data_IF_652695119609
#
_entry.id   IF_652695119609
#
_cell.length_a   1.000
_cell.length_b   1.000
_cell.length_c   1.000
_cell.angle_alpha   90.00
_cell.angle_beta   90.00
_cell.angle_gamma   90.00
#
_symmetry.space_group_name_H-M   'P 1'
#
loop_
_entity.id
_entity.type
_entity.pdbx_description
1 polymer ?
#
# COMPACT_ATOMS: atom_id res chain seq x y z
N UNK A 1 14.25 -8.19 -1.95
CA UNK A 1 14.46 -7.24 -0.69
C UNK A 1 13.86 -5.97 -0.53
N UNK A 2 12.78 -5.41 0.41
CA UNK A 2 12.34 -3.79 0.43
C UNK A 2 13.28 -3.35 0.04
N UNK A 3 12.77 -2.26 -0.89
CA UNK A 3 13.46 -1.16 -1.09
C UNK A 3 13.96 0.23 0.06
N UNK A 4 13.24 -0.09 1.14
CA UNK A 4 13.23 0.48 2.17
C UNK A 4 12.59 -0.33 3.56
N UNK A 5 12.87 -0.58 4.66
CA UNK A 5 12.39 -1.36 5.90
C UNK A 5 11.74 -0.03 7.12
N UNK A 6 10.63 -1.02 7.56
CA UNK A 6 10.18 0.05 8.84
C UNK A 6 9.76 1.56 8.42
N UNK A 7 9.02 1.60 7.06
CA UNK A 7 9.29 3.24 6.79
C UNK A 7 8.08 4.21 7.29
N UNK A 8 7.45 3.64 7.75
CA UNK A 8 5.92 3.96 8.04
C UNK A 8 5.56 3.12 9.41
N UNK A 9 4.43 3.84 10.71
CA UNK A 9 3.99 3.19 11.29
C UNK A 9 2.42 3.87 11.52
N UNK A 10 0.86 2.99 11.15
CA UNK A 10 0.01 3.28 10.57
C UNK A 10 -1.47 2.14 11.23
N UNK A 11 -2.06 2.80 11.79
CA UNK A 11 -3.22 1.55 12.35
C UNK A 11 -2.92 0.51 12.94
N UNK A 12 -1.54 0.76 13.54
CA UNK A 12 -1.17 -0.51 14.56
C UNK A 12 0.11 -1.63 13.51
N UNK A 13 0.57 -0.92 12.60
CA UNK A 13 1.32 -1.92 11.75
C UNK A 13 2.05 -0.89 11.14
N UNK A 14 3.64 -1.36 11.39
CA UNK A 14 4.41 -0.84 10.63
C UNK A 14 5.36 -1.71 9.39
N UNK A 15 5.46 -0.66 8.15
CA UNK A 15 4.96 -1.12 6.63
C UNK A 15 6.22 -1.12 5.89
N UNK A 16 7.01 -2.10 5.51
CA UNK A 16 8.34 -1.90 4.86
C UNK A 16 7.71 -1.11 3.08
N UNK A 17 8.51 -0.84 2.42
CA UNK A 17 8.34 -0.42 1.19
C UNK A 17 8.75 -0.63 -0.19
N UNK A 18 8.17 -1.32 -0.94
CA UNK A 18 8.27 -1.67 -1.96
C UNK A 18 8.15 -0.72 -2.91
N UNK A 19 9.29 -0.51 -4.22
CA UNK A 19 8.63 0.62 -5.25
C UNK A 19 9.35 -0.13 -6.73
N UNK A 20 8.74 -0.03 -7.83
CA UNK A 20 8.90 -0.39 -9.22
C UNK A 20 8.33 0.35 -10.41
N UNK A 21 8.34 0.04 -11.04
CA UNK A 21 8.20 0.59 -12.53
C UNK A 21 6.81 -0.37 -13.41
N UNK A 22 5.46 -0.13 -13.23
CA UNK A 22 5.00 -1.13 -14.12
C UNK A 22 5.09 -0.86 -15.69
N UNK A 23 5.57 -0.82 -16.37
CA UNK A 23 5.94 -0.10 -17.80
C UNK A 23 4.96 -0.68 -18.82
N UNK A 24 4.01 -1.79 -18.14
CA UNK A 24 3.25 -2.51 -19.20
C UNK A 24 1.91 -1.42 -19.29
N UNK A 25 1.56 -1.00 -17.53
CA UNK A 25 0.52 -0.14 -17.53
C UNK A 25 1.31 1.44 -17.53
N UNK A 26 2.27 2.16 -17.95
CA UNK A 26 2.73 3.04 -17.40
C UNK A 26 2.75 4.19 -16.44
N UNK A 27 2.67 3.15 -15.29
CA UNK A 27 2.62 4.16 -14.54
C UNK A 27 3.99 3.51 -12.64
N UNK A 28 4.36 3.97 -12.18
CA UNK A 28 5.18 4.13 -11.07
C UNK A 28 4.27 3.46 -9.31
N UNK A 29 4.57 2.09 -9.18
CA UNK A 29 4.10 2.19 -7.97
C UNK A 29 4.98 2.06 -6.21
N UNK A 30 4.01 2.67 -5.78
CA UNK A 30 4.76 2.25 -4.49
C UNK A 30 3.96 1.83 -3.55
N UNK A 31 4.50 0.41 -3.26
CA UNK A 31 3.51 -0.66 -2.17
C UNK A 31 4.23 -0.72 -0.90
N UNK A 32 3.04 -0.52 -0.19
CA UNK A 32 3.44 -1.03 1.38
C UNK A 32 2.90 -1.82 2.01
N UNK A 33 3.74 -2.72 2.49
CA UNK A 33 3.29 -4.34 3.29
C UNK A 33 3.76 -4.32 4.33
N UNK A 34 3.18 -4.63 5.39
CA UNK A 34 3.12 -4.92 7.14
C UNK A 34 4.72 -5.54 6.81
N UNK A 35 5.43 -5.24 7.78
CA UNK A 35 6.82 -5.54 7.93
C UNK A 35 6.87 -7.08 8.61
N UNK A 36 7.77 -8.24 7.70
CA UNK A 36 8.00 -9.51 7.67
C UNK A 36 6.64 -10.23 7.48
N UNK A 37 5.68 -9.85 6.43
CA UNK A 37 4.33 -10.49 6.21
C UNK A 37 4.61 -10.77 4.55
N UNK A 38 5.25 -9.78 3.79
CA UNK A 38 5.58 -10.22 2.71
C UNK A 38 6.38 -11.85 1.87
N UNK A 39 5.94 -12.34 1.32
CA UNK A 39 6.20 -13.81 0.84
C UNK A 39 5.95 -14.97 2.29
N UNK A 40 5.23 -14.56 2.88
CA UNK A 40 4.61 -15.56 4.34
C UNK A 40 4.13 -16.44 3.45
N UNK A 41 4.18 -18.08 3.98
CA UNK A 41 3.42 -19.03 3.51
C UNK A 41 2.02 -19.75 4.00
N UNK A 42 2.38 -18.57 5.26
CA UNK A 42 0.79 -18.84 6.68
C UNK A 42 -0.02 -17.15 6.51
N UNK A 43 -0.03 -16.65 5.40
CA UNK A 43 -1.00 -15.33 6.28
C UNK A 43 -2.39 -15.48 6.89
N UNK A 44 -2.91 -14.95 7.44
CA UNK A 44 -4.41 -14.54 8.75
C UNK A 44 -5.27 -14.95 7.37
N UNK A 45 -6.72 -15.82 7.80
CA UNK A 45 -7.40 -15.66 6.64
C UNK A 45 -8.77 -14.89 6.35
N UNK A 46 -8.73 -13.88 8.01
CA UNK A 46 -9.70 -12.76 8.40
C UNK A 46 -8.96 -11.66 9.07
N UNK A 47 -9.05 -10.12 9.02
CA UNK A 47 -8.53 -9.44 9.35
C UNK A 47 -9.50 -8.15 9.44
N UNK A 48 -9.31 -6.89 9.90
CA UNK A 48 -9.47 -5.67 10.00
C UNK A 48 -8.56 -4.72 9.84
N UNK A 49 -8.35 -3.66 9.40
CA UNK A 49 -7.70 -2.68 8.97
C UNK A 49 -8.36 -1.38 9.16
N UNK A 50 -8.30 -0.59 10.18
CA UNK A 50 -7.92 0.78 10.18
C UNK A 50 -7.27 1.83 9.75
N UNK A 51 -7.17 2.26 8.76
CA UNK A 51 -6.15 3.91 8.78
C UNK A 51 -6.10 4.68 7.96
N UNK A 52 -5.48 5.63 8.50
CA UNK A 52 -5.13 6.56 7.87
C UNK A 52 -4.73 6.44 6.75
N UNK A 53 -4.91 7.08 5.60
CA UNK A 53 -3.84 7.17 4.25
C UNK A 53 -2.97 8.41 4.07
N UNK A 54 -3.09 9.39 4.54
CA UNK A 54 -2.61 10.64 4.74
C UNK A 54 -1.53 10.57 5.34
N UNK A 55 -0.73 9.43 6.08
CA UNK A 55 0.41 9.67 6.16
C UNK A 55 1.51 9.09 5.41
N UNK A 56 0.27 8.01 4.99
CA UNK A 56 1.42 7.50 3.50
C UNK A 56 2.18 8.49 2.56
N UNK A 57 1.12 9.05 2.01
CA UNK A 57 1.54 10.46 0.93
C UNK A 57 2.04 11.38 1.86
N UNK A 58 2.32 11.84 2.94
CA UNK A 58 2.90 12.28 3.59
C UNK A 58 4.67 12.00 3.74
N UNK A 59 4.68 10.45 4.11
CA UNK A 59 5.74 10.19 3.93
C UNK A 59 6.71 10.47 2.47
N UNK A 60 5.54 9.85 1.24
CA UNK A 60 5.79 9.79 -0.14
C UNK A 60 6.66 11.37 -0.21
N UNK A 61 5.49 12.54 0.27
CA UNK A 61 6.11 13.39 -0.22
C UNK A 61 7.27 13.76 0.34
N UNK A 62 7.78 13.87 2.10
CA UNK A 62 8.65 14.14 2.37
C UNK A 62 10.49 13.67 1.82
N UNK A 63 10.18 12.03 1.46
CA UNK A 63 10.59 10.89 0.86
C UNK A 63 11.30 10.59 -0.53
N UNK A 64 10.44 11.35 -1.48
CA UNK A 64 10.11 10.25 -2.83
C UNK A 64 9.84 11.36 -3.62
N UNK A 65 9.71 12.72 -3.19
CA UNK A 65 8.95 14.03 -4.39
C UNK A 65 10.07 14.14 -5.26
N UNK A 66 11.64 14.22 -4.98
CA UNK A 66 12.54 14.53 -5.64
C UNK A 66 12.67 13.55 -6.77
N UNK A 67 12.32 12.46 -6.34
CA UNK A 67 12.14 10.87 -7.79
C UNK A 67 11.65 11.86 -8.73
N UNK A 68 10.65 12.92 -8.86
CA UNK A 68 9.72 13.11 -9.99
C UNK A 68 8.54 12.84 -9.90
N UNK A 69 8.57 11.09 -9.30
CA UNK A 69 6.91 10.22 -9.85
C UNK A 69 6.19 10.71 -8.70
N UNK A 70 6.46 11.36 -7.02
CA UNK A 70 5.05 11.60 -6.42
C UNK A 70 5.67 13.02 -5.93
N UNK A 71 4.02 13.93 -6.25
CA UNK A 71 4.21 15.21 -5.49
C UNK A 71 2.74 15.36 -4.93
N UNK A 72 2.63 15.98 -3.85
CA UNK A 72 1.41 16.74 -3.17
C UNK A 72 0.68 17.85 -3.89
N UNK A 73 0.99 18.15 -5.59
CA UNK A 73 0.11 18.68 -6.47
C UNK A 73 -0.56 17.13 -7.22
N UNK A 74 -0.69 16.64 -7.22
CA UNK A 74 -1.17 15.35 -7.79
C UNK A 74 -2.19 14.95 -7.20
N UNK A 75 -3.50 14.76 -8.12
CA UNK A 75 -4.87 14.60 -7.30
C UNK A 75 -5.15 12.95 -7.02
N UNK A 76 -5.83 12.85 -5.64
CA UNK A 76 -6.17 11.58 -5.13
C UNK A 76 -7.43 11.07 -6.04
N UNK A 77 -7.09 10.35 -7.05
CA UNK A 77 -8.48 10.13 -7.87
C UNK A 77 -9.28 9.28 -7.52
N UNK A 78 -8.97 8.03 -6.53
CA UNK A 78 -9.75 6.89 -6.03
C UNK A 78 -9.08 6.26 -5.19
N UNK A 79 -9.71 6.14 -4.18
CA UNK A 79 -9.29 4.61 -2.99
C UNK A 79 -9.75 3.47 -3.11
N UNK A 80 -9.66 2.39 -3.37
CA UNK A 80 -9.96 0.98 -3.43
C UNK A 80 -9.59 0.23 -2.44
N UNK A 81 -10.37 -0.76 -2.08
CA UNK A 81 -10.04 -1.35 -1.48
C UNK A 81 -10.40 -3.31 -1.92
N UNK A 82 -9.91 -4.43 -2.14
CA UNK A 82 -10.27 -5.32 -2.80
C UNK A 82 -8.89 -6.27 -2.16
N UNK A 83 -9.22 -7.48 -3.09
CA UNK A 83 -8.06 -8.48 -2.81
C UNK A 83 -7.35 -8.57 -3.91
N UNK A 84 -6.17 -9.23 -4.01
CA UNK A 84 -5.23 -9.42 -5.67
C UNK A 84 -5.59 -10.74 -5.70
N UNK A 85 -6.01 -11.77 -6.61
CA UNK A 85 -6.27 -13.19 -6.54
C UNK A 85 -4.70 -13.61 -7.74
N UNK A 86 -3.85 -14.22 -7.20
CA UNK A 86 -2.84 -14.65 -8.45
C UNK A 86 -2.90 -16.12 -8.49
N UNK A 87 -3.44 -17.07 -7.70
CA UNK A 87 -3.85 -18.01 -8.27
C UNK A 87 -5.04 -18.73 -7.19
N UNK A 88 -5.46 -19.79 -6.87
CA UNK A 88 -6.12 -20.12 -5.75
C UNK A 88 -8.24 -20.01 -6.78
N UNK A 89 -9.06 -21.15 -6.02
CA UNK A 89 -10.74 -21.10 -6.63
C UNK A 89 -10.94 -21.27 -5.30
N UNK A 90 -11.18 -19.86 -4.70
CA UNK A 90 -12.23 -19.86 -3.26
C UNK A 90 -13.04 -18.39 -3.51
N UNK A 91 -13.14 -17.72 -2.42
CA UNK A 91 -14.02 -16.65 -2.39
C UNK A 91 -13.09 -16.14 -1.42
N UNK A 92 -13.32 -14.70 -1.07
CA UNK A 92 -13.18 -13.90 -0.11
C UNK A 92 -14.46 -12.61 0.05
N UNK A 93 -14.84 -12.53 1.44
CA UNK A 93 -15.71 -11.09 1.74
C UNK A 93 -14.99 -10.15 2.60
N UNK A 94 -15.50 -9.41 1.65
CA UNK A 94 -14.56 -7.52 1.23
C UNK A 94 -15.53 -6.85 2.43
N UNK A 95 -16.08 -6.14 3.34
CA UNK A 95 -16.48 -4.89 3.74
C UNK A 95 -15.63 -3.36 3.91
N UNK A 96 -15.77 -2.59 3.34
CA UNK A 96 -15.38 -1.02 3.97
C UNK A 96 -15.55 -0.16 3.66
N UNK A 97 -15.43 0.66 4.83
CA UNK A 97 -16.15 1.87 4.80
C UNK A 97 -14.64 3.17 4.23
N UNK A 98 -14.91 3.81 3.20
CA UNK A 98 -13.95 4.99 3.11
C UNK A 98 -14.78 6.46 3.06
N UNK A 99 -14.18 6.88 4.15
CA UNK A 99 -14.20 8.38 4.24
C UNK A 99 -13.29 8.92 4.07
N UNK A 100 -13.42 10.41 3.14
CA UNK A 100 -12.66 11.79 3.47
C UNK A 100 -13.12 12.96 3.50
N UNK A 101 -12.54 13.94 4.65
CA UNK A 101 -12.70 14.60 5.33
C UNK A 101 -11.77 15.80 5.29
#
# INVERSE_FOLDING_TARGET
MPSASNVLTAGGYTFDLWEGDNSAAGYYVYTFIPHGTAGQPNLPTSGKLNVDVKPFLNWLQANRSKDGRYSNALYLQVVEAGFEVVRGNGWAKVSAAIDAH
#
